data_IF_060454189257
#
_entry.id   IF_060454189257
#
_cell.length_a   1.000
_cell.length_b   1.000
_cell.length_c   1.000
_cell.angle_alpha   90.00
_cell.angle_beta   90.00
_cell.angle_gamma   90.00
#
_symmetry.space_group_name_H-M   'P 1'
#
loop_
_entity.id
_entity.type
_entity.pdbx_description
1 polymer ?
#
# COMPACT_ATOMS: atom_id res chain seq x y z
N UNK A 1 6.46 -10.80 11.44
CA UNK A 1 7.09 -10.53 10.10
C UNK A 1 6.07 -11.95 9.49
N UNK A 2 5.64 -11.16 8.20
CA UNK A 2 4.49 -12.08 7.59
C UNK A 2 5.25 -12.03 6.08
N UNK A 3 5.52 -13.50 5.30
CA UNK A 3 5.84 -13.45 3.88
C UNK A 3 4.62 -13.79 3.49
N UNK A 4 4.76 -13.48 1.92
CA UNK A 4 3.45 -13.17 1.19
C UNK A 4 3.96 -13.72 0.05
N UNK A 5 4.33 -14.73 -0.84
CA UNK A 5 4.88 -15.22 -2.21
C UNK A 5 3.78 -14.89 -3.11
N UNK A 6 4.29 -14.12 -3.98
CA UNK A 6 3.29 -13.77 -5.09
C UNK A 6 3.70 -14.17 -6.41
N UNK A 7 3.41 -14.69 -7.67
CA UNK A 7 4.03 -15.09 -9.33
C UNK A 7 4.37 -14.20 -9.74
N UNK A 8 3.80 -12.92 -10.03
CA UNK A 8 3.87 -12.08 -10.74
C UNK A 8 4.43 -10.31 -9.75
N UNK A 9 5.19 -9.52 -10.42
CA UNK A 9 5.66 -8.22 -10.29
C UNK A 9 4.17 -7.43 -9.85
N UNK A 10 3.28 -7.64 -10.97
CA UNK A 10 1.83 -6.74 -10.80
C UNK A 10 0.99 -6.84 -9.40
N UNK A 11 1.53 -8.57 -9.25
CA UNK A 11 0.19 -8.78 -8.25
C UNK A 11 0.61 -8.40 -6.51
N UNK A 12 2.51 -8.09 -6.50
CA UNK A 12 2.92 -6.98 -5.87
C UNK A 12 2.22 -5.97 -5.59
N UNK A 13 2.34 -5.19 -6.15
CA UNK A 13 1.77 -3.31 -6.37
C UNK A 13 0.17 -3.68 -5.97
N UNK A 14 -0.58 -4.85 -6.43
CA UNK A 14 -2.13 -4.64 -5.94
C UNK A 14 -2.27 -5.27 -4.83
N UNK A 15 -1.53 -6.39 -3.80
CA UNK A 15 -1.78 -6.48 -2.78
C UNK A 15 -1.26 -5.72 -1.97
N UNK A 16 -0.36 -5.14 -2.25
CA UNK A 16 -0.02 -3.86 -1.13
C UNK A 16 -1.07 -2.78 -1.46
N UNK A 17 -0.50 -2.22 -2.57
CA UNK A 17 -1.71 -1.10 -2.12
C UNK A 17 -3.42 -1.83 -1.60
N UNK A 18 -3.91 -3.09 -1.90
CA UNK A 18 -5.06 -3.40 -0.87
C UNK A 18 -4.86 -3.61 0.88
N UNK A 19 -3.62 -4.06 0.77
CA UNK A 19 -2.79 -3.57 2.23
C UNK A 19 -3.09 -2.50 2.67
N UNK A 20 -2.32 -1.27 2.32
CA UNK A 20 -2.53 0.33 2.98
C UNK A 20 -3.99 0.25 2.61
N UNK A 21 -4.62 0.39 1.83
CA UNK A 21 -6.21 0.95 2.09
C UNK A 21 -6.61 0.43 3.00
N UNK A 22 -6.56 -0.97 3.43
CA UNK A 22 -7.09 -1.68 4.71
C UNK A 22 -6.40 -1.35 5.98
N UNK A 23 -5.63 -0.78 5.92
CA UNK A 23 -4.94 -0.28 6.60
C UNK A 23 -5.22 1.53 7.31
N UNK A 24 -5.47 2.18 5.92
CA UNK A 24 -6.03 3.74 6.28
C UNK A 24 -7.25 3.37 6.58
N UNK A 25 -8.26 2.52 6.38
CA UNK A 25 -9.71 2.67 6.61
C UNK A 25 -9.81 1.59 8.23
N UNK A 26 -9.16 1.19 8.42
CA UNK A 26 -8.98 0.76 9.72
C UNK A 26 -8.58 1.21 10.77
N UNK A 27 -7.66 2.57 10.49
CA UNK A 27 -7.20 3.55 10.76
C UNK A 27 -7.92 4.79 11.25
N UNK A 28 -8.98 4.86 10.73
CA UNK A 28 -10.21 5.87 11.02
C UNK A 28 -9.66 7.06 10.38
N UNK A 29 -8.71 7.83 9.50
CA UNK A 29 -7.77 8.87 9.77
C UNK A 29 -8.98 10.25 9.87
N UNK A 30 -8.93 11.19 10.82
CA UNK A 30 -9.23 12.48 10.75
C UNK A 30 -8.78 13.41 10.64
N UNK A 31 -8.90 14.83 10.51
CA UNK A 31 -8.24 15.78 10.22
C UNK A 31 -7.18 16.30 12.01
N UNK A 32 -7.47 16.23 12.70
CA UNK A 32 -7.13 16.06 13.65
C UNK A 32 -5.53 14.68 13.90
N UNK A 33 -6.02 13.60 13.03
CA UNK A 33 -4.84 12.51 13.37
C UNK A 33 -4.72 12.06 11.67
N UNK A 34 -4.01 12.41 11.13
CA UNK A 34 -4.33 12.15 9.73
C UNK A 34 -3.40 10.94 9.59
N UNK A 35 -3.62 9.42 8.44
CA UNK A 35 -2.78 8.58 8.26
C UNK A 35 -1.26 9.17 7.17
N UNK A 36 -0.34 9.12 8.48
CA UNK A 36 0.54 9.56 7.67
C UNK A 36 1.87 8.40 7.09
N UNK A 37 1.68 8.23 5.65
CA UNK A 37 2.22 6.92 4.71
C UNK A 37 3.42 8.03 4.27
N UNK A 38 4.68 7.14 4.30
CA UNK A 38 6.13 7.64 3.89
C UNK A 38 6.11 6.25 2.18
N UNK A 39 6.43 7.50 1.21
CA UNK A 39 6.26 6.98 -0.30
C UNK A 39 7.64 6.62 -0.37
N UNK A 40 8.36 5.61 -0.59
CA UNK A 40 9.71 4.90 -1.23
C UNK A 40 9.99 5.31 -2.55
N UNK A 41 10.94 5.58 -3.34
CA UNK A 41 11.51 5.89 -4.69
C UNK A 41 11.57 4.66 -5.23
N UNK A 42 11.44 4.25 -6.47
CA UNK A 42 11.78 3.33 -7.18
C UNK A 42 10.93 2.54 -8.22
N UNK A 43 11.33 1.54 -8.86
CA UNK A 43 10.21 0.70 -10.05
C UNK A 43 9.25 0.28 -9.10
N UNK A 44 9.55 -0.83 -8.21
CA UNK A 44 8.82 -1.55 -7.64
C UNK A 44 7.63 -1.33 -6.81
N UNK A 45 7.40 0.10 -5.78
CA UNK A 45 6.18 0.77 -5.42
C UNK A 45 5.94 1.30 -6.22
N UNK A 46 6.17 1.50 -7.98
CA UNK A 46 5.30 2.24 -9.06
C UNK A 46 3.72 1.70 -9.08
N UNK A 47 4.07 0.52 -9.05
CA UNK A 47 3.29 -0.64 -9.76
C UNK A 47 1.69 -0.54 -7.92
N UNK A 48 2.24 -0.12 -6.71
CA UNK A 48 1.22 -0.08 -5.62
C UNK A 48 0.83 1.33 -6.06
N UNK A 49 1.85 2.21 -6.15
CA UNK A 49 0.53 3.75 -6.56
C UNK A 49 -0.49 4.08 -7.35
N UNK A 50 -0.05 3.21 -8.87
CA UNK A 50 -0.65 3.11 -9.96
C UNK A 50 -2.43 2.26 -9.11
N UNK A 51 -2.15 1.59 -8.03
CA UNK A 51 -3.30 0.80 -8.08
C UNK A 51 -4.04 1.11 -6.75
N UNK A 52 -3.23 2.32 -6.39
CA UNK A 52 -3.82 2.79 -4.92
C UNK A 52 -4.67 4.30 -4.90
N UNK A 53 -4.63 4.87 -6.88
CA UNK A 53 -4.96 5.99 -7.02
C UNK A 53 -6.20 4.98 -8.08
#
# INVERSE_FOLDING_TARGET
MRLIPLTRAAQVGKWAAAHIAKRINDFKPTAERPFVLGLPTGGTPLATYKALI
#
